data_IF_306154120805
#
_entry.id   IF_306154120805
#
_cell.length_a   1.000
_cell.length_b   1.000
_cell.length_c   1.000
_cell.angle_alpha   90.00
_cell.angle_beta   90.00
_cell.angle_gamma   90.00
#
_symmetry.space_group_name_H-M   'P 1'
#
loop_
_entity.id
_entity.type
_entity.pdbx_description
1 polymer ?
#
# COMPACT_ATOMS: atom_id res chain seq x y z
N UNK A 1 -19.93 -20.14 2.43
CA UNK A 1 -18.82 -20.49 1.78
C UNK A 1 -17.14 -19.93 2.36
N UNK A 2 -16.64 -20.25 2.84
CA UNK A 2 -15.16 -19.78 3.73
C UNK A 2 -14.37 -18.89 2.83
N UNK A 3 -14.22 -17.80 3.20
CA UNK A 3 -13.36 -16.49 2.79
C UNK A 3 -12.34 -17.56 3.29
N UNK A 4 -11.26 -17.86 2.38
CA UNK A 4 -9.64 -18.27 3.00
C UNK A 4 -9.42 -17.02 3.91
N UNK A 5 -9.30 -17.83 5.37
CA UNK A 5 -8.65 -17.37 6.48
C UNK A 5 -7.28 -17.62 6.03
N UNK A 6 -6.52 -16.12 4.94
CA UNK A 6 -5.28 -16.50 4.97
C UNK A 6 -5.17 -16.21 6.36
N UNK A 7 -4.04 -17.00 7.09
CA UNK A 7 -3.54 -17.04 8.40
C UNK A 7 -2.82 -15.61 8.15
N UNK A 8 -2.37 -15.08 9.60
CA UNK A 8 -1.24 -14.13 9.26
C UNK A 8 0.33 -14.55 8.98
N UNK A 9 0.66 -16.10 8.82
CA UNK A 9 1.86 -16.51 8.29
C UNK A 9 1.69 -16.99 7.31
N UNK A 10 0.89 -16.16 6.21
CA UNK A 10 0.88 -15.88 4.58
C UNK A 10 1.22 -14.98 4.55
N UNK A 11 1.52 -13.56 5.33
CA UNK A 11 1.90 -12.54 4.66
C UNK A 11 3.30 -12.20 3.91
N UNK A 12 3.37 -12.16 3.04
CA UNK A 12 4.55 -11.66 2.32
C UNK A 12 5.61 -10.84 3.17
N UNK A 13 6.75 -11.33 3.67
CA UNK A 13 8.04 -10.61 4.48
C UNK A 13 7.45 -9.20 2.80
N UNK A 14 7.46 -8.03 4.33
CA UNK A 14 7.20 -6.88 3.30
C UNK A 14 9.25 -6.35 3.19
N UNK A 15 9.55 -6.65 1.89
CA UNK A 15 11.08 -6.26 1.96
C UNK A 15 11.06 -6.28 0.45
N UNK A 16 11.82 -5.42 -0.14
CA UNK A 16 12.14 -5.27 -1.66
C UNK A 16 12.95 -6.41 -1.97
N UNK A 17 13.71 -7.25 -1.20
CA UNK A 17 14.93 -8.68 -1.26
C UNK A 17 13.55 -9.59 -1.51
N UNK A 18 12.23 -9.23 -1.52
CA UNK A 18 10.76 -10.34 -1.45
C UNK A 18 10.14 -10.23 -2.46
N UNK A 19 10.34 -10.71 -3.32
CA UNK A 19 9.75 -10.51 -4.89
C UNK A 19 8.34 -11.18 -4.96
N UNK A 20 7.11 -10.37 -5.27
CA UNK A 20 6.15 -11.02 -5.42
C UNK A 20 5.44 -10.72 -6.64
N UNK A 21 6.45 -10.20 -7.63
CA UNK A 21 5.66 -9.99 -8.82
C UNK A 21 7.05 -9.05 -9.94
N UNK A 22 7.10 -9.36 -11.11
CA UNK A 22 8.19 -9.33 -12.00
C UNK A 22 8.91 -7.74 -12.50
N UNK A 23 8.34 -6.59 -11.45
CA UNK A 23 8.90 -5.48 -11.80
C UNK A 23 9.55 -5.59 -10.16
N UNK A 24 9.46 -5.94 -9.36
CA UNK A 24 9.73 -6.14 -7.85
C UNK A 24 10.86 -6.91 -8.46
N UNK A 25 11.38 -8.31 -8.87
CA UNK A 25 12.00 -8.85 -9.44
C UNK A 25 13.10 -8.53 -10.29
N UNK A 26 13.10 -7.60 -11.08
CA UNK A 26 14.02 -6.83 -12.29
C UNK A 26 14.62 -5.82 -10.76
N UNK A 27 13.75 -4.76 -10.25
CA UNK A 27 14.84 -4.11 -9.36
C UNK A 27 15.23 -4.82 -8.40
N UNK A 28 14.90 -6.32 -7.80
CA UNK A 28 15.97 -6.68 -6.89
C UNK A 28 17.08 -7.25 -7.80
N UNK A 29 17.40 -7.77 -8.80
CA UNK A 29 18.85 -8.02 -9.67
C UNK A 29 19.33 -6.99 -9.35
N UNK A 30 18.80 -5.55 -9.96
CA UNK A 30 19.26 -4.28 -10.13
C UNK A 30 20.16 -3.79 -8.63
N UNK A 31 19.23 -4.01 -7.33
CA UNK A 31 19.68 -4.00 -6.35
C UNK A 31 21.40 -4.73 -6.08
N UNK A 32 21.05 -6.03 -6.40
CA UNK A 32 22.13 -7.13 -6.11
C UNK A 32 23.39 -6.73 -6.43
N UNK A 33 22.81 -6.39 -8.32
CA UNK A 33 24.43 -6.03 -9.07
C UNK A 33 25.28 -5.02 -8.64
N UNK A 34 24.43 -3.99 -8.25
CA UNK A 34 24.87 -2.38 -7.82
C UNK A 34 25.60 -2.70 -6.15
N UNK A 35 25.28 -3.39 -5.39
CA UNK A 35 25.13 -3.84 -4.15
C UNK A 35 26.43 -4.41 -4.84
N UNK A 36 26.95 -5.54 -5.26
CA UNK A 36 27.81 -6.37 -5.40
C UNK A 36 28.72 -5.42 -6.45
N UNK A 37 28.62 -4.29 -6.90
CA UNK A 37 29.96 -3.79 -7.64
C UNK A 37 30.67 -2.78 -6.93
N UNK A 38 29.39 -2.11 -5.71
CA UNK A 38 29.76 -1.23 -4.79
C UNK A 38 30.99 -1.73 -3.88
N UNK A 39 30.22 -3.31 -3.46
CA UNK A 39 31.37 -3.61 -2.38
C UNK A 39 32.66 -4.05 -3.19
N UNK A 40 32.65 -4.81 -4.64
CA UNK A 40 34.08 -4.68 -4.71
C UNK A 40 35.12 -3.70 -4.87
N UNK A 41 34.51 -2.55 -5.52
CA UNK A 41 35.08 -1.52 -5.95
C UNK A 41 35.86 -0.77 -4.58
N UNK A 42 34.42 -0.96 -3.36
CA UNK A 42 35.41 -0.54 -2.05
C UNK A 42 36.15 -1.06 -1.05
N UNK A 43 35.92 -2.82 -1.56
CA UNK A 43 37.23 -3.70 -1.13
C UNK A 43 38.52 -3.28 -1.86
N UNK A 44 37.89 -3.04 -3.08
CA UNK A 44 39.77 -2.77 -4.41
C UNK A 44 40.31 -1.33 -3.14
N UNK A 45 39.64 -0.35 -3.07
CA UNK A 45 39.93 0.70 -2.74
C UNK A 45 40.47 0.51 -1.19
N UNK A 46 39.75 0.22 -0.37
CA UNK A 46 40.19 -0.56 0.92
C UNK A 46 41.79 -1.51 0.95
N UNK A 47 41.94 -2.07 0.26
CA UNK A 47 42.85 -3.25 0.44
C UNK A 47 44.36 -2.33 -0.40
N UNK A 48 43.92 -1.04 -1.39
CA UNK A 48 45.39 -0.33 -1.68
C UNK A 48 45.25 0.65 -0.68
N UNK A 49 44.56 1.20 0.05
CA UNK A 49 44.78 1.55 1.47
C UNK A 49 45.69 1.01 2.48
N UNK A 50 45.21 -0.01 2.52
CA UNK A 50 45.94 -1.31 3.48
C UNK A 50 47.70 -1.31 2.96
N UNK A 51 47.42 -1.56 1.71
CA UNK A 51 48.72 -1.84 0.89
C UNK A 51 49.68 -0.39 0.94
N UNK A 52 49.40 0.97 1.02
CA UNK A 52 49.58 2.11 1.37
C UNK A 52 50.31 2.13 2.61
N UNK A 53 49.51 1.77 3.63
CA UNK A 53 49.63 1.65 5.07
C UNK A 53 50.90 0.86 5.11
N UNK A 54 51.12 -0.35 4.63
CA UNK A 54 51.66 -1.37 5.03
C UNK A 54 53.30 -1.50 4.37
N UNK A 55 53.23 -0.68 3.36
CA UNK A 55 54.49 -0.89 2.73
C UNK A 55 55.27 0.29 2.43
N UNK A 56 56.47 0.34 2.47
CA UNK A 56 57.51 1.61 2.52
C UNK A 56 57.42 2.26 1.12
N UNK A 57 57.76 3.70 1.12
CA UNK A 57 57.16 4.68 -0.25
C UNK A 57 57.86 3.69 -1.93
N UNK A 58 57.22 3.54 -2.27
CA UNK A 58 57.36 3.02 -3.54
C UNK A 58 57.31 4.50 -4.92
N UNK A 59 58.39 4.81 -5.68
CA UNK A 59 58.04 6.07 -6.56
C UNK A 59 56.81 5.34 -7.56
N UNK A 60 55.82 5.68 -7.33
CA UNK A 60 54.96 5.75 -8.50
C UNK A 60 54.67 7.08 -9.27
N UNK A 61 54.22 7.30 -10.58
CA UNK A 61 54.17 7.71 -11.42
C UNK A 61 52.32 8.55 -12.04
N UNK A 62 52.13 9.64 -10.69
CA UNK A 62 50.82 9.94 -10.47
C UNK A 62 49.97 10.38 -11.47
N UNK A 63 50.75 11.22 -12.81
CA UNK A 63 50.10 10.79 -14.02
C UNK A 63 49.51 9.40 -14.85
N UNK A 64 50.36 8.38 -14.40
CA UNK A 64 49.55 7.29 -15.02
C UNK A 64 48.45 6.56 -13.88
N UNK A 65 48.97 6.69 -12.64
CA UNK A 65 47.34 6.26 -12.02
C UNK A 65 45.87 6.98 -11.50
N UNK A 66 46.61 7.85 -12.18
CA UNK A 66 45.44 9.68 -12.13
C UNK A 66 44.74 8.99 -13.76
N UNK A 67 45.43 8.85 -14.53
CA UNK A 67 44.47 8.49 -15.97
C UNK A 67 44.27 7.50 -15.80
N UNK A 68 44.69 6.35 -15.40
CA UNK A 68 44.16 4.56 -14.94
C UNK A 68 43.28 4.28 -14.63
N UNK A 69 43.60 4.90 -13.15
CA UNK A 69 43.03 4.14 -11.75
C UNK A 69 41.79 5.60 -11.78
N UNK A 70 41.99 6.65 -11.63
CA UNK A 70 41.10 8.14 -11.32
C UNK A 70 40.29 8.27 -12.35
N UNK A 71 40.72 8.05 -14.19
CA UNK A 71 39.71 8.14 -15.45
C UNK A 71 39.15 7.08 -16.04
N UNK A 72 40.05 6.32 -16.41
CA UNK A 72 40.13 5.47 -17.21
C UNK A 72 38.63 4.28 -16.30
N UNK A 73 39.11 3.61 -15.64
CA UNK A 73 38.57 2.96 -14.62
C UNK A 73 37.04 3.33 -14.19
N UNK A 74 37.19 4.09 -13.51
CA UNK A 74 35.88 4.74 -13.22
C UNK A 74 34.62 4.80 -14.38
N UNK A 75 35.66 5.75 -15.30
CA UNK A 75 34.49 5.52 -16.51
C UNK A 75 34.13 4.88 -17.51
N UNK A 76 35.02 3.43 -17.74
CA UNK A 76 34.42 2.10 -18.21
C UNK A 76 33.68 1.55 -17.36
N UNK A 77 33.82 1.10 -15.81
CA UNK A 77 32.79 1.11 -14.67
C UNK A 77 31.52 1.69 -15.20
N UNK A 78 31.70 2.62 -14.76
CA UNK A 78 29.81 3.78 -14.55
C UNK A 78 29.61 3.47 -16.01
N UNK A 79 30.27 3.37 -17.14
CA UNK A 79 29.62 3.61 -18.17
C UNK A 79 29.10 1.62 -18.56
N UNK A 80 29.34 0.53 -17.94
CA UNK A 80 29.26 -0.68 -18.57
C UNK A 80 27.50 -0.50 -17.23
N UNK A 81 27.90 0.02 -16.01
CA UNK A 81 26.71 0.32 -15.23
C UNK A 81 25.52 0.57 -15.76
N UNK A 82 25.83 1.94 -16.27
CA UNK A 82 24.71 2.46 -17.13
C UNK A 82 24.04 1.84 -17.65
N UNK A 83 24.54 1.37 -18.62
CA UNK A 83 24.41 1.05 -19.96
C UNK A 83 23.41 -0.48 -19.45
N UNK A 84 23.98 -1.63 -18.39
CA UNK A 84 22.94 -2.21 -18.15
C UNK A 84 22.25 -2.10 -17.20
N UNK A 85 22.01 -0.94 -16.36
CA UNK A 85 21.35 -0.53 -15.56
C UNK A 85 19.80 0.08 -16.50
N UNK A 86 20.17 0.89 -17.65
CA UNK A 86 19.26 1.30 -18.35
C UNK A 86 18.83 -0.22 -19.05
N UNK A 87 19.35 -1.15 -19.48
CA UNK A 87 18.75 -1.72 -20.25
C UNK A 87 17.49 -3.29 -19.23
N UNK A 88 18.01 -2.75 -17.98
CA UNK A 88 17.37 -3.90 -17.04
C UNK A 88 15.90 -3.24 -16.91
N UNK A 89 16.19 -1.83 -16.77
CA UNK A 89 15.11 -0.52 -16.47
C UNK A 89 14.12 -0.57 -17.80
N UNK A 90 14.49 -0.56 -18.80
CA UNK A 90 13.67 -1.03 -19.85
C UNK A 90 12.66 -1.92 -20.07
N UNK A 91 13.27 -3.12 -19.10
CA UNK A 91 11.97 -4.24 -19.01
C UNK A 91 10.81 -4.07 -17.87
N UNK A 92 11.17 -3.30 -17.36
CA UNK A 92 10.38 -2.59 -16.24
C UNK A 92 8.67 -2.89 -16.90
N UNK A 93 7.58 -2.92 -17.04
CA UNK A 93 6.48 -2.69 -17.01
C UNK A 93 6.38 -0.94 -17.97
N UNK A 94 5.59 -1.22 -18.70
CA UNK A 94 4.86 0.67 -18.96
C UNK A 94 3.93 0.85 -18.10
N UNK A 95 3.76 2.03 -18.00
CA UNK A 95 2.85 2.44 -16.96
C UNK A 95 1.71 2.69 -18.04
N UNK A 96 0.17 2.15 -18.21
CA UNK A 96 -0.53 2.51 -18.88
C UNK A 96 -1.39 1.58 -18.74
N UNK A 97 -2.94 2.32 -18.69
CA UNK A 97 -4.26 1.49 -18.59
C UNK A 97 -4.34 0.31 -19.66
N UNK A 98 -3.57 0.50 -21.19
CA UNK A 98 -4.87 -0.12 -22.09
C UNK A 98 -4.31 -1.40 -21.86
N UNK A 99 -5.53 -2.32 -22.05
CA UNK A 99 -5.91 -3.88 -21.69
C UNK A 99 -5.21 -3.73 -20.17
N UNK A 100 -5.56 -3.00 -19.46
CA UNK A 100 -5.20 -3.23 -17.88
C UNK A 100 -6.29 -3.04 -17.44
N UNK A 101 -6.57 -3.54 -15.69
CA UNK A 101 -7.49 -3.54 -14.92
C UNK A 101 -7.47 -2.44 -14.34
N UNK A 102 -8.21 -1.06 -14.61
CA UNK A 102 -8.21 0.17 -14.34
C UNK A 102 -8.58 0.62 -12.89
N UNK A 103 -7.57 0.83 -11.56
CA UNK A 103 -8.03 1.38 -9.83
C UNK A 103 -7.78 2.46 -10.00
N UNK A 104 -8.44 3.56 -9.89
CA UNK A 104 -8.32 5.43 -9.31
C UNK A 104 -7.51 4.58 -7.33
N UNK A 105 -6.71 5.40 -7.16
CA UNK A 105 -5.60 5.28 -5.89
C UNK A 105 -5.52 6.73 -5.32
N UNK A 106 -6.57 7.58 -4.76
CA UNK A 106 -6.15 8.93 -3.82
C UNK A 106 -5.70 8.66 -2.58
N UNK A 107 -4.50 9.44 -2.30
CA UNK A 107 -3.84 9.67 -1.17
C UNK A 107 -4.92 10.98 -0.50
N UNK A 108 -5.06 10.59 0.82
CA UNK A 108 -5.54 11.59 1.62
C UNK A 108 -4.78 11.54 3.40
N UNK A 109 -4.97 12.67 3.82
CA UNK A 109 -4.35 12.37 5.69
C UNK A 109 -5.02 11.52 6.47
N UNK A 110 -4.97 10.54 7.08
CA UNK A 110 -3.72 9.65 6.46
C UNK A 110 -4.58 8.29 6.23
N UNK A 111 -4.78 8.19 5.06
CA UNK A 111 -5.65 6.72 4.45
C UNK A 111 -6.04 6.85 2.70
N UNK A 112 -6.24 5.65 2.35
CA UNK A 112 -6.01 5.74 0.76
C UNK A 112 -7.32 5.26 0.74
N UNK A 113 -8.02 6.10 -0.46
CA UNK A 113 -9.68 5.98 -1.03
C UNK A 113 -8.81 4.92 -2.00
N UNK A 114 -9.86 4.51 -2.39
CA UNK A 114 -9.33 3.35 -3.77
C UNK A 114 -11.10 3.28 -4.26
N UNK A 115 -11.00 3.00 -5.96
CA UNK A 115 -12.01 3.39 -6.55
C UNK A 115 -11.84 2.24 -7.91
N UNK A 116 -12.60 1.23 -7.68
CA UNK A 116 -12.91 0.26 -9.40
C UNK A 116 -14.19 0.95 -9.67
N UNK A 117 -14.26 0.36 -11.06
CA UNK A 117 -15.25 0.51 -12.17
C UNK A 117 -16.16 -1.27 -12.40
N UNK A 118 -17.42 -1.05 -11.70
CA UNK A 118 -18.10 -1.95 -11.87
C UNK A 118 -18.17 -2.54 -13.16
N UNK A 119 -17.44 -3.77 -13.80
CA UNK A 119 -17.97 -3.90 -15.31
C UNK A 119 -19.12 -4.20 -15.49
N UNK A 120 -19.65 -4.90 -14.66
CA UNK A 120 -21.10 -4.81 -15.37
C UNK A 120 -22.61 -3.38 -15.15
N UNK A 121 -22.31 -2.67 -14.39
CA UNK A 121 -23.20 -1.36 -14.18
C UNK A 121 -22.51 -0.31 -14.76
N UNK A 122 -20.93 -0.24 -15.04
CA UNK A 122 -20.27 0.76 -15.00
C UNK A 122 -19.79 1.75 -14.10
N UNK A 123 -20.54 1.64 -12.65
CA UNK A 123 -20.59 2.36 -11.92
C UNK A 123 -19.30 2.68 -10.69
N UNK A 124 -18.82 3.49 -9.94
CA UNK A 124 -17.72 3.40 -9.22
C UNK A 124 -17.71 2.88 -8.07
N UNK A 125 -17.10 1.60 -7.49
CA UNK A 125 -17.24 0.82 -6.48
C UNK A 125 -16.07 1.63 -5.33
N UNK A 126 -16.32 2.09 -4.07
CA UNK A 126 -15.35 3.29 -3.65
C UNK A 126 -15.04 2.08 -2.38
N UNK A 127 -13.87 1.45 -2.25
CA UNK A 127 -13.31 0.49 -1.03
C UNK A 127 -12.07 1.54 -0.22
N UNK A 128 -11.68 1.36 0.88
CA UNK A 128 -10.22 2.07 1.22
C UNK A 128 -9.01 1.31 2.22
N UNK A 129 -8.29 1.56 2.08
CA UNK A 129 -6.92 0.99 2.43
C UNK A 129 -6.71 -0.55 2.07
N UNK A 130 -7.49 -1.41 1.44
CA UNK A 130 -6.91 -3.20 0.72
C UNK A 130 -7.44 -2.38 -0.71
N UNK A 131 -6.41 -2.69 -1.60
CA UNK A 131 -6.15 -2.98 -3.36
C UNK A 131 -6.59 -4.47 -3.61
N UNK A 132 -7.51 -4.91 -4.13
CA UNK A 132 -7.62 -6.19 -4.66
C UNK A 132 -7.39 -6.46 -6.37
N UNK A 133 -6.48 -7.35 -6.34
CA UNK A 133 -5.93 -7.43 -7.46
C UNK A 133 -6.37 -9.42 -7.77
N UNK A 134 -6.73 -9.34 -9.55
CA UNK A 134 -6.31 -11.17 -9.54
C UNK A 134 -4.67 -11.42 -10.42
N UNK A 135 -4.23 -12.17 -9.63
CA UNK A 135 -3.06 -12.48 -9.98
C UNK A 135 -3.04 -12.81 -11.64
N UNK A 136 -1.48 -12.92 -11.97
CA UNK A 136 -1.09 -13.04 -12.93
C UNK A 136 -1.62 -11.65 -14.08
N UNK A 137 -2.08 -10.86 -14.03
CA UNK A 137 -2.54 -10.08 -14.54
C UNK A 137 -2.30 -8.23 -14.36
N UNK A 138 -1.98 -7.35 -15.29
CA UNK A 138 -1.10 -6.21 -15.34
C UNK A 138 -2.44 -5.12 -14.52
N UNK A 139 -2.35 -4.84 -13.57
CA UNK A 139 -3.12 -3.89 -12.93
C UNK A 139 -3.14 -2.24 -13.38
N UNK A 140 -3.19 -1.30 -13.45
CA UNK A 140 -3.09 -0.13 -13.71
C UNK A 140 -3.83 0.80 -12.60
N UNK A 141 -2.52 1.57 -11.78
CA UNK A 141 -3.32 2.31 -10.18
C UNK A 141 -3.22 4.10 -11.39
N UNK A 142 -4.09 3.99 -11.48
CA UNK A 142 -4.30 5.83 -11.49
C UNK A 142 -4.12 6.45 -10.02
N UNK A 143 -3.06 7.13 -10.17
CA UNK A 143 -2.72 8.15 -8.54
C UNK A 143 -3.06 9.24 -8.61
N UNK A 144 -3.69 9.61 -7.46
CA UNK A 144 -3.83 11.00 -7.24
C UNK A 144 -3.76 11.55 -5.57
N UNK A 145 -3.23 12.70 -5.54
CA UNK A 145 -3.12 13.23 -3.74
C UNK A 145 -4.78 14.04 -3.70
N UNK A 146 -5.55 13.94 -2.31
CA UNK A 146 -6.23 15.24 -2.32
C UNK A 146 -5.81 16.39 -1.16
N UNK A 147 -4.81 16.40 -0.63
CA UNK A 147 -3.82 17.32 -0.27
C UNK A 147 -2.75 17.42 0.05
N UNK A 148 -1.87 16.34 0.23
CA UNK A 148 -0.48 16.78 0.39
C UNK A 148 0.44 15.60 -0.45
N UNK A 149 1.64 15.50 -0.57
CA UNK A 149 2.56 14.88 -1.70
C UNK A 149 2.14 13.31 -0.64
N UNK A 150 1.79 12.43 -1.42
CA UNK A 150 2.37 11.05 -1.01
C UNK A 150 2.75 10.01 -1.78
N UNK A 151 3.40 8.66 -1.47
CA UNK A 151 4.13 8.07 -2.52
C UNK A 151 3.79 6.45 -2.06
N UNK A 152 2.90 6.07 -2.88
CA UNK A 152 2.43 5.11 -2.91
C UNK A 152 3.50 3.39 -3.07
N UNK A 153 4.04 2.86 -2.28
CA UNK A 153 5.01 1.67 -2.08
C UNK A 153 4.28 0.36 -1.73
N UNK A 154 4.36 -0.15 -2.94
CA UNK A 154 4.46 -2.06 -2.93
C UNK A 154 5.53 -2.50 -2.55
N UNK A 155 6.64 -2.80 -1.51
CA UNK A 155 7.90 -2.94 -1.75
C UNK A 155 7.81 -4.32 -3.08
N UNK A 156 7.08 -4.96 -2.23
CA UNK A 156 7.29 -6.62 -3.05
C UNK A 156 6.39 -6.99 -4.54
N UNK A 157 6.13 -6.11 -5.06
CA UNK A 157 5.43 -5.95 -6.43
C UNK A 157 5.71 -4.97 -7.25
N UNK A 158 6.34 -4.02 -6.75
CA UNK A 158 7.00 -2.53 -7.87
C UNK A 158 7.51 -1.75 -6.65
N UNK A 159 8.59 -1.13 -7.96
CA UNK A 159 8.71 0.83 -7.01
C UNK A 159 7.80 1.31 -6.60
N UNK A 160 8.19 2.91 -5.65
CA UNK A 160 7.43 3.68 -5.27
C UNK A 160 6.59 4.38 -6.32
N UNK A 161 5.87 5.14 -6.36
CA UNK A 161 5.35 6.21 -7.14
C UNK A 161 4.38 7.11 -6.04
N UNK A 162 5.50 8.50 -6.56
CA UNK A 162 4.71 9.51 -5.70
C UNK A 162 3.30 10.12 -6.36
N UNK A 163 2.64 10.88 -5.66
CA UNK A 163 1.03 11.22 -5.59
C UNK A 163 0.91 13.05 -5.54
N UNK A 164 1.03 13.27 -6.64
CA UNK A 164 0.93 14.56 -6.62
C UNK A 164 -0.02 15.38 -6.48
N UNK A 165 -0.71 16.31 -5.25
CA UNK A 165 -2.01 17.15 -5.70
C UNK A 165 -2.18 17.91 -7.21
N UNK A 166 -3.22 17.71 -7.74
CA UNK A 166 -3.52 18.03 -9.40
C UNK A 166 -2.95 17.57 -10.44
N UNK A 167 -1.95 16.44 -10.27
CA UNK A 167 -1.88 15.47 -11.21
C UNK A 167 -1.88 14.08 -10.74
N UNK A 168 -2.61 13.55 -11.63
CA UNK A 168 -2.53 11.73 -12.37
C UNK A 168 -1.02 11.18 -12.49
N UNK A 169 -0.84 10.72 -11.69
CA UNK A 169 0.54 9.51 -11.98
C UNK A 169 0.05 8.48 -12.00
N UNK A 170 0.94 7.26 -12.76
CA UNK A 170 0.55 5.69 -13.04
C UNK A 170 1.45 5.31 -12.55
N UNK A 171 1.26 3.79 -12.27
CA UNK A 171 1.70 2.92 -11.52
C UNK A 171 0.72 1.32 -11.72
N UNK A 172 1.98 0.69 -13.00
CA UNK A 172 1.21 -0.76 -13.15
C UNK A 172 1.90 -1.89 -11.85
N UNK A 173 0.90 -2.98 -11.29
CA UNK A 173 1.14 -3.61 -10.60
C UNK A 173 1.02 -5.49 -11.36
N UNK A 174 1.31 -6.08 -10.81
CA UNK A 174 1.52 -7.63 -11.16
C UNK A 174 1.45 -8.51 -9.64
N UNK A 175 0.58 -9.06 -9.06
CA UNK A 175 1.39 -9.99 -8.46
C UNK A 175 0.98 -11.66 -9.00
N UNK A 176 2.07 -12.27 -8.88
CA UNK A 176 2.01 -13.09 -9.39
C UNK A 176 1.86 -14.76 -8.85
N UNK A 177 1.50 -14.62 -7.69
CA UNK A 177 1.23 -15.50 -6.74
C UNK A 177 0.01 -15.14 -6.04
N UNK A 178 -1.03 -15.45 -5.47
CA UNK A 178 -2.23 -15.49 -4.36
C UNK A 178 -1.45 -14.76 -3.46
N UNK A 179 -1.15 -13.78 -2.24
CA UNK A 179 -1.62 -13.64 -0.86
C UNK A 179 -1.78 -11.97 -0.89
N UNK A 180 -1.73 -11.50 0.55
CA UNK A 180 -1.81 -10.02 0.41
C UNK A 180 -0.27 -9.65 1.00
N UNK A 181 -0.03 -8.65 0.33
CA UNK A 181 1.46 -7.53 -0.03
C UNK A 181 0.99 -6.63 0.60
N UNK A 182 1.58 -6.28 1.99
CA UNK A 182 1.91 -4.84 2.56
C UNK A 182 2.42 -3.65 1.68
N UNK A 183 1.66 -2.62 2.11
CA UNK A 183 2.09 -1.31 0.94
C UNK A 183 2.17 -0.29 2.14
N UNK A 184 2.78 0.59 2.05
CA UNK A 184 2.34 1.91 2.71
C UNK A 184 2.94 3.44 2.35
N UNK A 185 2.67 4.19 2.60
CA UNK A 185 2.88 5.83 2.07
C UNK A 185 4.93 6.00 2.20
N UNK A 186 5.28 6.09 1.15
CA UNK A 186 6.82 6.67 1.13
C UNK A 186 7.14 7.77 1.34
N UNK A 187 6.48 8.61 1.15
CA UNK A 187 6.43 10.16 1.11
C UNK A 187 5.92 10.85 2.38
N UNK A 188 6.88 11.95 3.18
CA UNK A 188 6.57 12.32 4.36
C UNK A 188 4.98 13.13 4.00
N UNK A 189 4.05 12.63 4.81
CA UNK A 189 2.72 13.56 4.45
C UNK A 189 1.96 14.03 5.99
N UNK A 190 3.15 14.26 6.73
CA UNK A 190 2.38 14.59 7.86
C UNK A 190 2.38 13.46 9.35
N UNK A 191 2.05 14.16 10.65
CA UNK A 191 2.22 13.38 12.03
C UNK A 191 1.81 11.76 11.91
N UNK A 192 1.34 11.40 10.56
CA UNK A 192 0.33 9.92 10.65
C UNK A 192 1.14 9.22 9.52
N UNK A 193 2.12 9.94 8.98
CA UNK A 193 2.97 9.11 8.21
C UNK A 193 3.18 7.71 8.10
N UNK A 194 4.21 7.46 8.80
CA UNK A 194 4.21 6.45 9.11
C UNK A 194 3.47 5.06 9.85
N UNK A 195 2.04 5.75 10.10
CA UNK A 195 0.72 4.82 10.23
C UNK A 195 -0.32 4.91 8.81
N UNK A 196 0.29 5.02 7.80
CA UNK A 196 -0.52 5.33 6.20
C UNK A 196 -0.26 4.23 5.69
N UNK A 197 -1.00 3.12 5.85
CA UNK A 197 -0.54 1.98 5.18
C UNK A 197 -2.01 1.75 4.40
N UNK A 198 -1.63 0.51 3.46
CA UNK A 198 -2.62 -0.48 2.98
C UNK A 198 -1.96 -1.88 2.63
N UNK A 199 -3.05 -2.52 2.04
CA UNK A 199 -2.96 -3.96 1.68
C UNK A 199 -3.31 -4.23 0.13
N UNK A 200 -2.63 -5.02 -0.58
CA UNK A 200 -2.69 -5.39 -1.75
C UNK A 200 -3.06 -7.01 -1.43
N UNK A 201 -4.72 -7.52 -1.73
CA UNK A 201 -5.24 -8.39 -1.61
C UNK A 201 -5.05 -9.14 -3.03
N UNK A 202 -4.09 -10.16 -3.67
CA UNK A 202 -4.38 -10.97 -4.78
C UNK A 202 -4.53 -12.31 -5.08
N UNK A 203 -5.57 -12.25 -5.44
CA UNK A 203 -6.72 -13.06 -5.76
C UNK A 203 -6.44 -14.27 -7.01
N UNK A 204 -6.67 -15.22 -6.93
CA UNK A 204 -7.45 -16.01 -7.58
C UNK A 204 -8.43 -15.02 -8.78
N UNK A 205 -8.79 -15.32 -10.04
CA UNK A 205 -9.42 -14.62 -11.07
C UNK A 205 -11.03 -14.75 -10.39
N UNK A 206 -11.50 -15.63 -10.27
CA UNK A 206 -12.95 -16.31 -10.19
C UNK A 206 -13.22 -15.49 -8.65
N UNK A 207 -12.19 -15.73 -7.50
CA UNK A 207 -12.46 -15.22 -6.15
C UNK A 207 -12.22 -13.41 -6.65
N UNK A 208 -11.62 -12.89 -6.99
CA UNK A 208 -11.69 -11.15 -7.49
C UNK A 208 -12.81 -11.23 -8.27
N UNK A 209 -13.51 -12.12 -8.99
CA UNK A 209 -14.87 -11.30 -9.74
C UNK A 209 -15.94 -11.29 -8.92
N UNK A 210 -15.84 -12.42 -8.04
CA UNK A 210 -16.75 -12.93 -7.19
C UNK A 210 -16.70 -11.49 -5.62
N UNK A 211 -15.37 -11.09 -5.51
CA UNK A 211 -15.16 -10.30 -4.56
C UNK A 211 -15.55 -8.62 -5.04
N UNK A 212 -15.82 -8.07 -6.26
CA UNK A 212 -15.83 -7.30 -7.07
C UNK A 212 -17.69 -7.24 -7.11
N UNK A 213 -18.20 -8.18 -7.47
CA UNK A 213 -19.79 -8.24 -7.58
C UNK A 213 -20.06 -8.12 -6.21
N UNK A 214 -19.76 -8.92 -4.92
CA UNK A 214 -19.88 -8.38 -3.74
C UNK A 214 -20.12 -6.71 -3.34
N UNK A 215 -18.55 -6.28 -3.59
CA UNK A 215 -18.16 -5.02 -3.15
C UNK A 215 -19.20 -4.03 -3.94
N UNK A 216 -19.96 -4.58 -4.82
CA UNK A 216 -20.92 -3.55 -5.55
C UNK A 216 -22.35 -3.55 -5.11
N UNK A 217 -22.60 -4.38 -4.33
CA UNK A 217 -24.12 -4.14 -3.33
C UNK A 217 -24.26 -3.17 -2.55
N UNK A 218 -25.12 -2.59 -1.90
CA UNK A 218 -25.36 -2.11 -1.24
C UNK A 218 -25.27 -2.77 0.11
N UNK A 219 -25.46 -2.32 1.65
CA UNK A 219 -25.65 -3.25 2.70
C UNK A 219 -26.87 -3.52 3.21
N UNK A 220 -26.36 -4.68 3.70
CA UNK A 220 -27.92 -5.36 4.17
C UNK A 220 -28.33 -4.60 5.33
N UNK A 221 -29.75 -4.65 5.34
CA UNK A 221 -30.38 -3.98 6.39
C UNK A 221 -30.40 -4.83 7.30
N UNK A 222 -30.21 -4.21 9.06
CA UNK A 222 -30.48 -5.23 9.52
C UNK A 222 -31.36 -5.38 10.47
N UNK A 223 -31.50 -6.77 10.69
CA UNK A 223 -32.66 -7.47 11.09
C UNK A 223 -32.88 -7.75 12.90
N UNK A 224 -31.96 -7.93 13.16
CA UNK A 224 -31.64 -7.97 14.61
C UNK A 224 -31.89 -6.79 15.41
N UNK A 225 -32.07 -6.17 16.67
CA UNK A 225 -32.51 -5.38 17.29
C UNK A 225 -31.44 -4.62 17.73
N UNK A 226 -30.37 -5.31 18.21
CA UNK A 226 -28.73 -4.76 18.47
C UNK A 226 -28.02 -4.13 16.73
N UNK A 227 -27.98 -4.53 15.89
CA UNK A 227 -27.52 -4.03 15.13
C UNK A 227 -28.78 -2.68 14.61
N UNK A 228 -29.95 -3.02 14.53
CA UNK A 228 -30.22 -1.58 14.46
C UNK A 228 -30.55 -0.65 15.54
N UNK A 229 -30.10 -0.95 16.91
CA UNK A 229 -29.56 0.39 17.67
C UNK A 229 -27.91 0.83 17.52
N UNK A 230 -27.27 -0.50 16.72
CA UNK A 230 -25.83 0.51 15.91
C UNK A 230 -26.31 1.18 15.35
N UNK A 231 -27.14 0.90 14.37
CA UNK A 231 -27.52 1.89 12.97
C UNK A 231 -28.20 2.87 13.66
N UNK A 232 -28.69 2.74 14.47
CA UNK A 232 -29.03 4.36 15.27
C UNK A 232 -27.82 5.18 15.62
N UNK A 233 -27.28 4.44 16.22
CA UNK A 233 -26.10 5.23 16.59
C UNK A 233 -24.93 5.98 15.69
N UNK A 234 -25.23 5.23 14.74
CA UNK A 234 -24.36 5.58 13.60
C UNK A 234 -24.83 6.77 13.28
N UNK A 235 -26.09 6.99 13.06
CA UNK A 235 -26.76 8.39 12.48
C UNK A 235 -26.92 9.83 14.18
N UNK A 236 -26.71 8.78 14.92
CA UNK A 236 -26.86 9.84 16.26
C UNK A 236 -25.65 10.61 16.60
N UNK A 237 -24.47 9.93 16.32
CA UNK A 237 -22.88 10.29 16.27
C UNK A 237 -22.91 10.84 14.81
N UNK A 238 -23.60 11.13 14.22
CA UNK A 238 -23.44 11.92 12.65
C UNK A 238 -22.31 11.16 11.75
N UNK A 239 -22.07 9.86 11.78
CA UNK A 239 -20.92 9.31 11.56
C UNK A 239 -21.48 9.64 9.49
N UNK A 240 -22.92 9.63 9.48
CA UNK A 240 -23.13 9.78 8.21
C UNK A 240 -22.41 11.03 7.22
N UNK A 241 -22.08 11.74 8.47
CA UNK A 241 -21.52 13.55 7.60
C UNK A 241 -19.93 13.28 7.15
N UNK A 242 -19.53 11.91 6.94
CA UNK A 242 -18.15 11.80 6.78
C UNK A 242 -18.28 10.54 5.87
N UNK A 243 -19.11 9.49 6.43
CA UNK A 243 -18.77 7.93 5.87
C UNK A 243 -20.23 7.91 4.52
N UNK A 244 -20.13 7.03 3.99
CA UNK A 244 -21.20 5.89 2.86
C UNK A 244 -20.87 5.21 3.15
N UNK A 245 -22.84 4.54 3.50
CA UNK A 245 -23.19 2.96 3.78
C UNK A 245 -24.21 2.77 2.61
N UNK A 246 -23.40 2.88 1.47
CA UNK A 246 -24.43 2.41 0.13
C UNK A 246 -26.12 1.96 1.05
N UNK A 247 -27.37 2.22 0.32
CA UNK A 247 -28.36 1.95 1.07
C UNK A 247 -28.66 2.67 2.29
N UNK A 248 -27.48 3.24 2.62
CA UNK A 248 -28.15 3.49 4.35
C UNK A 248 -27.86 5.54 4.56
N UNK A 249 -26.40 5.44 3.99
CA UNK A 249 -26.22 6.80 3.74
C UNK A 249 -25.12 7.09 2.84
N UNK A 250 -25.77 7.72 1.81
CA UNK A 250 -25.46 8.30 0.70
C UNK A 250 -24.54 9.61 0.93
N UNK A 251 -23.67 9.75 -0.60
CA UNK A 251 -23.31 10.97 -0.94
C UNK A 251 -21.94 11.44 -0.15
N UNK A 252 -21.72 10.68 0.64
CA UNK A 252 -20.25 11.68 1.20
C UNK A 252 -18.58 10.63 1.67
N UNK A 253 -17.56 11.46 1.09
CA UNK A 253 -16.29 11.12 1.53
C UNK A 253 -15.72 11.56 1.56
N UNK A 254 -15.51 12.10 2.46
CA UNK A 254 -14.63 12.84 3.29
C UNK A 254 -13.87 11.45 4.17
N UNK A 255 -14.54 10.53 4.50
CA UNK A 255 -14.20 9.76 5.42
C UNK A 255 -14.15 8.61 4.37
N UNK A 256 -13.07 7.27 4.93
CA UNK A 256 -12.99 5.83 4.46
C UNK A 256 -14.75 5.71 3.71
N UNK A 257 -15.09 5.14 2.74
CA UNK A 257 -16.66 4.22 2.68
C UNK A 257 -16.60 2.95 3.71
N UNK A 258 -17.56 2.98 3.96
CA UNK A 258 -18.04 1.75 5.52
C UNK A 258 -19.02 0.48 4.73
N UNK A 259 -19.31 0.42 3.28
CA UNK A 259 -20.25 -0.17 3.02
C UNK A 259 -20.13 -1.65 3.52
N UNK A 260 -18.89 -2.24 3.44
CA UNK A 260 -18.26 -3.41 3.28
C UNK A 260 -16.96 -3.46 4.38
N UNK A 261 -17.07 -2.30 5.35
CA UNK A 261 -16.29 -2.38 6.55
C UNK A 261 -16.05 -3.80 7.46
N UNK A 262 -16.60 -4.37 7.88
CA UNK A 262 -16.67 -5.40 8.50
C UNK A 262 -15.89 -6.75 7.82
N UNK A 263 -15.52 -6.56 6.50
CA UNK A 263 -15.02 -7.77 5.23
C UNK A 263 -13.73 -7.51 5.50
N UNK A 264 -13.20 -6.10 5.91
CA UNK A 264 -11.60 -5.42 5.94
C UNK A 264 -10.55 -6.37 6.90
N UNK A 265 -9.51 -6.71 6.72
CA UNK A 265 -8.58 -7.20 7.59
C UNK A 265 -8.23 -6.53 8.56
N UNK A 266 -7.80 -4.97 7.74
CA UNK A 266 -7.30 -4.00 9.01
C UNK A 266 -8.56 -2.40 8.73
N UNK A 267 -8.42 -2.09 9.81
CA UNK A 267 -8.77 -0.47 10.10
C UNK A 267 -7.71 0.45 10.06
N UNK A 268 -7.89 1.94 10.51
CA UNK A 268 -6.85 3.31 10.73
C UNK A 268 -5.88 3.12 9.77
N UNK A 269 -6.08 2.55 8.19
CA UNK A 269 -4.93 2.53 7.40
C UNK A 269 -3.90 1.54 8.18
N UNK A 270 -4.33 0.30 8.22
CA UNK A 270 -3.61 -0.51 8.14
C UNK A 270 -2.90 -0.67 9.70
N UNK A 271 -3.50 0.08 10.33
CA UNK A 271 -2.60 -0.06 11.95
C UNK A 271 -3.54 -0.59 12.69
N UNK A 272 -4.52 -1.06 12.93
CA UNK A 272 -5.31 -2.35 13.54
C UNK A 272 -6.07 -3.16 12.62
N UNK A 273 -5.52 -4.22 13.20
CA UNK A 273 -6.48 -5.54 12.62
C UNK A 273 -7.84 -5.68 13.35
N UNK A 274 -8.92 -5.72 12.43
CA UNK A 274 -10.35 -5.82 13.17
C UNK A 274 -10.61 -7.34 13.99
N UNK A 275 -9.46 -8.35 13.33
CA UNK A 275 -10.28 -9.95 13.79
C UNK A 275 -9.04 -10.29 14.36
N UNK A 276 -7.93 -9.81 14.61
CA UNK A 276 -6.84 -10.49 15.42
C UNK A 276 -7.19 -11.11 17.29
N UNK A 277 -8.20 -10.27 17.31
CA UNK A 277 -8.68 -11.07 18.56
C UNK A 277 -10.01 -11.13 19.16
N UNK A 278 -10.36 -12.34 19.23
CA UNK A 278 -12.12 -12.01 19.03
C UNK A 278 -12.43 -11.80 20.79
N UNK A 279 -11.92 -11.53 21.64
CA UNK A 279 -11.98 -10.67 22.46
C UNK A 279 -11.48 -8.98 22.94
N UNK A 280 -11.24 -8.77 21.78
CA UNK A 280 -10.89 -7.42 21.42
C UNK A 280 -11.91 -6.39 20.44
N UNK A 281 -12.68 -5.51 21.12
CA UNK A 281 -13.67 -4.48 20.35
C UNK A 281 -12.69 -3.72 19.78
N UNK A 282 -12.13 -3.76 18.87
CA UNK A 282 -11.06 -3.38 18.31
C UNK A 282 -11.51 -1.90 17.45
N UNK A 283 -13.35 -2.42 16.98
CA UNK A 283 -13.74 -1.38 15.95
C UNK A 283 -14.30 -0.57 17.14
N UNK A 284 -14.89 -0.68 18.22
CA UNK A 284 -15.62 0.13 18.91
C UNK A 284 -14.48 1.09 19.90
N UNK A 285 -13.09 0.42 19.92
CA UNK A 285 -12.26 1.02 20.73
C UNK A 285 -11.41 2.14 19.23
N UNK A 286 -11.88 2.13 18.27
CA UNK A 286 -11.25 2.86 17.58
C UNK A 286 -12.04 3.64 17.28
N UNK A 287 -13.46 3.63 17.37
CA UNK A 287 -14.67 4.55 17.12
C UNK A 287 -14.65 5.49 18.11
N UNK A 288 -14.36 5.02 19.66
CA UNK A 288 -14.73 5.88 20.92
C UNK A 288 -13.26 7.24 20.92
N UNK A 289 -12.12 5.97 20.39
CA UNK A 289 -11.11 7.33 20.71
C UNK A 289 -10.04 7.01 19.77
N UNK A 290 -10.30 7.81 17.92
CA UNK A 290 -9.21 7.05 17.16
C UNK A 290 -7.76 7.84 17.48
N UNK A 291 -7.89 8.69 18.05
CA UNK A 291 -6.36 9.33 18.42
C UNK A 291 -5.50 8.66 19.34
N UNK A 292 -5.99 7.40 19.99
CA UNK A 292 -5.30 6.39 20.72
C UNK A 292 -4.39 5.77 20.06
N UNK A 293 -4.86 5.24 19.06
CA UNK A 293 -4.18 4.49 17.58
C UNK A 293 -3.47 5.42 16.70
N UNK A 294 -4.23 6.66 16.28
CA UNK A 294 -3.44 7.35 15.65
C UNK A 294 -3.36 9.05 16.08
N UNK A 295 -2.66 9.33 16.52
CA UNK A 295 -3.06 10.82 16.69
C UNK A 295 -2.95 11.63 16.07
N UNK A 296 -3.29 13.08 16.33
CA UNK A 296 -3.98 13.88 15.27
C UNK A 296 -4.55 13.41 13.85
N UNK A 297 -5.30 12.30 13.72
CA UNK A 297 -6.06 11.63 12.94
C UNK A 297 -7.24 12.34 13.07
N UNK A 298 -8.05 13.08 11.61
CA UNK A 298 -8.92 13.78 10.86
C UNK A 298 -10.39 13.12 11.42
N UNK A 299 -10.54 11.92 11.70
CA UNK A 299 -11.58 11.30 12.27
C UNK A 299 -11.64 11.55 13.68
N UNK A 300 -13.46 12.40 14.20
CA UNK A 300 -13.11 12.95 15.58
C UNK A 300 -13.22 11.52 16.75
N UNK A 301 -13.25 11.37 17.63
CA UNK A 301 -13.77 10.58 18.68
C UNK A 301 -15.13 10.46 18.88
N UNK A 302 -16.28 10.01 19.27
CA UNK A 302 -17.44 9.41 19.28
C UNK A 302 -17.74 10.12 20.62
N UNK A 303 -17.50 11.32 21.24
CA UNK A 303 -17.45 11.21 22.44
C UNK A 303 -19.26 11.50 22.91
N UNK A 304 -19.27 11.21 23.89
CA UNK A 304 -20.98 11.42 24.81
C UNK A 304 -21.43 10.11 24.47
N UNK A 305 -21.02 8.85 23.59
CA UNK A 305 -21.64 7.90 23.58
C UNK A 305 -21.98 6.76 24.53
N UNK A 306 -22.85 6.37 24.96
CA UNK A 306 -22.68 5.17 26.05
C UNK A 306 -22.09 3.76 25.55
N UNK A 307 -22.13 3.45 26.73
CA UNK A 307 -21.20 2.16 26.22
C UNK A 307 -21.86 0.92 25.63
N UNK A 308 -22.97 0.51 25.68
CA UNK A 308 -24.02 -0.26 24.98
C UNK A 308 -24.35 0.46 23.52
N UNK A 309 -24.05 1.43 23.29
CA UNK A 309 -24.58 1.69 21.70
C UNK A 309 -23.20 2.32 21.30
N UNK A 310 -22.37 2.55 21.99
CA UNK A 310 -20.76 1.95 21.44
C UNK A 310 -20.63 0.27 20.86
N UNK A 311 -21.35 -0.25 21.10
CA UNK A 311 -20.90 -2.03 21.60
C UNK A 311 -21.37 -2.07 20.44
N UNK A 312 -23.03 -1.67 19.85
CA UNK A 312 -24.09 -1.94 19.11
C UNK A 312 -23.75 -1.83 17.69
N UNK A 313 -22.64 -0.60 17.74
CA UNK A 313 -22.05 0.34 16.62
C UNK A 313 -20.99 -0.14 16.30
N UNK A 314 -20.53 -0.76 16.86
CA UNK A 314 -19.34 -1.76 16.37
C UNK A 314 -19.58 -3.05 15.72
N UNK A 315 -21.18 -3.50 16.55
CA UNK A 315 -21.05 -4.98 16.26
C UNK A 315 -22.40 -4.86 14.66
N UNK A 316 -22.75 -3.83 14.57
CA UNK A 316 -23.60 -2.77 13.64
C UNK A 316 -22.24 -2.91 12.02
N UNK A 317 -21.17 -2.13 12.51
CA UNK A 317 -20.03 -2.07 11.67
C UNK A 317 -19.46 -3.43 10.95
N UNK A 318 -19.26 -4.08 12.01
CA UNK A 318 -18.49 -5.83 11.59
C UNK A 318 -19.62 -6.69 10.96
N UNK A 319 -20.74 -5.82 10.71
CA UNK A 319 -21.76 -7.30 10.48
C UNK A 319 -22.32 -6.66 9.12
N UNK A 320 -21.32 -5.26 8.49
CA UNK A 320 -21.34 -4.71 6.92
C UNK A 320 -20.57 -5.41 6.43
N UNK A 321 -20.73 -6.27 5.29
CA UNK A 321 -19.80 -7.13 4.96
C UNK A 321 -20.12 -7.32 3.20
#
# INVERSE_FOLDING_TARGET
MRAGQGSAADTPLQSVLHHGGSDAAVIGELTWGMTIAGTLIFAAVMLLLAMSLRHHARPLRPAVWIAGAGVAFPVIVLSLLLGWSTWRSAQLRPQTSNGALAISVTGKMWWWEVRYRDPASGREIAAANEIHIPVGKNVYLGLNAADVIHSLWIPALAGKRDMIPGRVTGLTLRADKPGIYRGQCAEYCGIQHARMALHVVAHPQAEFDAWLAAQARPAVQPADALLQRGRAAFFDQRCQACHTIRGVAEDNNLGPDLTHVGSRAYIGAGTLPIHANKQQDTLAGWVANPQNAKPGVLMPAASGIDGESLRALAAYLEALK
#
